data_IF_918800054347
#
_entry.id   IF_918800054347
#
_cell.length_a   1.000
_cell.length_b   1.000
_cell.length_c   1.000
_cell.angle_alpha   90.00
_cell.angle_beta   90.00
_cell.angle_gamma   90.00
#
_symmetry.space_group_name_H-M   'P 1'
#
loop_
_entity.id
_entity.type
_entity.pdbx_description
1 polymer ?
#
# COMPACT_ATOMS: atom_id res chain seq x y z
N UNK A 1 0.38 55.90 -55.53
CA UNK A 1 0.37 57.47 -54.83
C UNK A 1 -0.33 58.26 -55.36
N UNK A 2 -0.46 59.44 -54.43
CA UNK A 2 0.23 60.08 -53.80
C UNK A 2 -0.90 59.91 -52.21
N UNK A 3 -0.74 60.81 -51.40
CA UNK A 3 0.82 61.49 -50.26
C UNK A 3 0.73 61.59 -48.80
N UNK A 4 1.74 61.40 -48.26
CA UNK A 4 2.16 61.70 -47.09
C UNK A 4 1.80 62.62 -46.64
N UNK A 5 1.79 63.91 -45.70
CA UNK A 5 3.14 64.39 -44.58
C UNK A 5 2.74 64.18 -43.01
N UNK A 6 4.35 64.06 -42.97
CA UNK A 6 5.00 65.24 -41.66
C UNK A 6 4.04 65.26 -40.40
N UNK A 7 4.74 64.53 -39.38
CA UNK A 7 5.76 64.60 -38.22
C UNK A 7 5.77 66.17 -37.83
N UNK A 8 6.10 66.38 -36.34
CA UNK A 8 7.77 66.16 -35.26
C UNK A 8 7.15 65.47 -33.94
N UNK A 9 8.04 64.79 -33.64
CA UNK A 9 8.42 65.30 -32.38
C UNK A 9 9.96 64.02 -32.18
N UNK A 10 11.61 65.04 -31.80
CA UNK A 10 11.84 65.46 -31.10
C UNK A 10 12.80 64.05 -30.40
N UNK A 11 13.98 64.48 -30.22
CA UNK A 11 15.41 63.98 -30.46
C UNK A 11 15.73 64.15 -28.46
N UNK A 12 15.91 63.59 -27.77
CA UNK A 12 17.40 62.98 -26.26
C UNK A 12 17.88 61.88 -26.58
N UNK A 13 18.76 62.15 -27.15
CA UNK A 13 19.96 61.44 -26.84
C UNK A 13 20.76 62.02 -25.50
N UNK A 14 20.68 60.55 -24.86
CA UNK A 14 21.40 60.28 -23.85
C UNK A 14 22.93 59.49 -24.31
N UNK A 15 23.78 60.48 -23.76
CA UNK A 15 25.27 59.71 -24.30
C UNK A 15 25.78 59.05 -23.65
N UNK A 16 25.69 57.75 -23.40
CA UNK A 16 26.07 56.37 -22.73
C UNK A 16 27.54 56.34 -22.76
N UNK A 17 28.39 56.38 -21.78
CA UNK A 17 29.77 55.80 -21.69
C UNK A 17 30.32 54.66 -22.17
N UNK A 18 31.36 54.64 -22.90
CA UNK A 18 31.48 52.73 -23.12
C UNK A 18 31.82 52.10 -22.18
N UNK A 19 31.54 51.00 -21.77
CA UNK A 19 31.43 49.73 -21.00
C UNK A 19 32.72 49.66 -21.15
N UNK A 20 34.05 49.56 -19.67
CA UNK A 20 35.15 49.51 -19.64
C UNK A 20 35.39 47.68 -20.13
N UNK A 21 36.42 47.21 -20.34
CA UNK A 21 36.89 45.37 -20.70
C UNK A 21 36.74 45.03 -19.26
N UNK A 22 36.11 44.22 -18.94
CA UNK A 22 35.90 43.46 -18.03
C UNK A 22 37.27 42.26 -17.89
N UNK A 23 38.46 42.52 -17.18
CA UNK A 23 39.54 41.70 -16.75
C UNK A 23 38.96 39.91 -17.23
N UNK A 24 39.58 39.31 -17.53
CA UNK A 24 39.56 38.26 -17.78
C UNK A 24 40.08 37.24 -16.35
N UNK A 25 39.18 36.99 -15.29
CA UNK A 25 39.74 36.74 -14.26
C UNK A 25 39.87 35.09 -14.24
N UNK A 26 41.57 34.64 -14.28
CA UNK A 26 41.85 33.56 -14.25
C UNK A 26 40.63 32.13 -13.54
N UNK A 27 40.66 31.17 -14.86
CA UNK A 27 39.73 29.64 -13.91
C UNK A 27 40.39 29.29 -12.86
N UNK A 28 40.13 29.12 -11.36
CA UNK A 28 40.00 28.38 -10.76
C UNK A 28 40.18 26.86 -11.00
N UNK A 29 40.67 25.71 -10.77
CA UNK A 29 40.83 24.71 -10.98
C UNK A 29 39.23 24.33 -10.22
N UNK A 30 39.01 23.53 -11.33
CA UNK A 30 37.94 22.52 -11.08
C UNK A 30 37.92 21.97 -9.95
N UNK A 31 37.55 22.05 -8.64
CA UNK A 31 37.67 21.18 -7.75
C UNK A 31 36.47 20.11 -8.15
N UNK A 32 37.10 18.66 -8.29
CA UNK A 32 36.65 17.93 -8.43
C UNK A 32 36.20 17.14 -7.21
N UNK A 33 34.36 17.37 -7.49
CA UNK A 33 34.00 17.22 -6.47
C UNK A 33 33.95 15.61 -6.11
N UNK A 34 34.53 15.15 -5.08
CA UNK A 34 35.12 14.00 -4.46
C UNK A 34 33.01 13.78 -4.28
N UNK A 35 32.84 12.03 -4.48
CA UNK A 35 31.46 11.87 -4.61
C UNK A 35 31.27 11.88 -2.85
N UNK A 36 30.03 12.98 -2.97
CA UNK A 36 29.61 12.96 -1.81
C UNK A 36 29.56 12.08 -0.92
N UNK A 37 29.92 11.16 0.04
CA UNK A 37 29.47 9.96 0.79
C UNK A 37 27.93 10.55 1.20
N UNK A 38 26.73 9.82 0.27
CA UNK A 38 25.92 9.69 0.64
C UNK A 38 25.49 9.98 2.18
N UNK A 39 24.90 10.68 3.06
CA UNK A 39 24.52 10.29 4.29
C UNK A 39 24.05 9.14 4.55
N UNK A 40 24.31 8.07 5.55
CA UNK A 40 24.01 6.75 5.54
C UNK A 40 23.09 7.16 6.95
N UNK A 41 21.38 7.42 5.90
CA UNK A 41 20.66 7.79 7.41
C UNK A 41 20.51 6.23 7.69
N UNK A 42 20.06 6.45 8.98
CA UNK A 42 20.27 5.55 9.94
C UNK A 42 19.11 4.18 9.87
N UNK A 43 18.81 3.39 9.28
CA UNK A 43 17.81 2.84 8.96
C UNK A 43 16.24 2.58 10.39
N UNK A 44 15.37 3.11 10.34
CA UNK A 44 14.62 2.66 11.20
C UNK A 44 14.02 1.89 11.15
N UNK A 45 13.69 1.44 12.53
CA UNK A 45 12.95 0.37 12.91
C UNK A 45 11.53 0.83 13.67
N UNK A 46 10.38 0.49 12.97
CA UNK A 46 9.11 0.52 13.77
C UNK A 46 8.57 -0.61 14.11
N UNK A 47 7.98 -0.72 15.45
CA UNK A 47 6.97 -1.26 15.57
C UNK A 47 5.94 -1.30 16.58
N UNK A 48 4.56 -1.72 15.98
CA UNK A 48 2.97 -1.23 16.76
C UNK A 48 2.87 -2.48 16.60
N UNK A 49 2.42 -2.70 18.18
CA UNK A 49 1.63 -3.94 18.85
C UNK A 49 0.47 -3.76 18.90
N UNK A 50 -0.66 -4.06 19.32
CA UNK A 50 -1.82 -4.05 19.41
C UNK A 50 -2.88 -5.13 19.55
N UNK A 51 -3.67 -5.48 21.13
CA UNK A 51 -4.13 -6.03 21.29
C UNK A 51 -5.96 -6.02 21.23
N UNK A 52 -7.12 -6.19 21.22
CA UNK A 52 -8.19 -6.33 20.70
C UNK A 52 -9.21 -7.44 21.55
N UNK A 53 -10.02 -6.64 22.06
CA UNK A 53 -10.72 -7.96 23.41
C UNK A 53 -12.23 -7.39 23.17
N UNK A 54 -13.13 -8.38 23.49
CA UNK A 54 -14.70 -8.43 23.29
C UNK A 54 -14.66 -8.12 25.02
N UNK A 55 -15.24 -6.87 25.39
CA UNK A 55 -15.85 -6.47 26.57
C UNK A 55 -17.57 -6.13 26.60
N UNK A 56 -18.16 -7.42 27.24
CA UNK A 56 -19.72 -7.34 26.93
C UNK A 56 -20.05 -7.14 25.44
N UNK A 57 -20.57 -6.02 24.94
CA UNK A 57 -21.15 -5.96 23.27
C UNK A 57 -19.58 -5.23 22.19
N UNK A 58 -19.25 -4.60 23.15
CA UNK A 58 -17.98 -3.70 22.67
C UNK A 58 -16.65 -4.48 22.44
N UNK A 59 -16.47 -4.20 21.18
CA UNK A 59 -14.58 -4.98 21.02
C UNK A 59 -13.92 -3.31 21.45
N UNK A 60 -12.64 -3.79 22.41
CA UNK A 60 -11.85 -2.32 22.50
C UNK A 60 -10.59 -2.94 21.71
N UNK A 61 -9.98 -1.76 21.72
CA UNK A 61 -8.36 -1.89 21.38
C UNK A 61 -8.08 -1.87 22.73
N UNK A 62 -7.54 -3.03 23.42
CA UNK A 62 -6.91 -3.27 24.80
C UNK A 62 -5.30 -3.05 24.81
N UNK A 63 -4.76 -3.40 24.18
CA UNK A 63 -3.59 -3.33 24.00
C UNK A 63 -2.76 -2.21 22.67
N UNK A 64 -1.80 -1.02 23.07
CA UNK A 64 -1.01 -0.41 22.02
C UNK A 64 0.49 0.25 22.31
N UNK A 65 1.11 -0.51 21.82
CA UNK A 65 2.98 -0.35 22.14
C UNK A 65 3.05 0.23 20.75
N UNK A 66 4.19 0.74 20.76
CA UNK A 66 4.92 0.97 19.28
C UNK A 66 6.12 1.58 19.83
N UNK A 67 7.44 1.51 19.01
CA UNK A 67 8.39 2.02 18.76
C UNK A 67 8.84 2.83 17.54
N UNK A 68 9.45 3.34 17.22
CA UNK A 68 9.66 4.43 15.86
C UNK A 68 8.32 5.24 15.31
N UNK A 69 8.55 5.04 14.04
CA UNK A 69 7.15 6.14 13.12
C UNK A 69 5.77 5.43 13.65
N UNK A 70 5.75 4.22 13.35
CA UNK A 70 4.46 3.40 13.49
C UNK A 70 3.18 3.77 14.56
N UNK A 71 2.23 4.24 14.05
CA UNK A 71 1.20 4.53 15.40
C UNK A 71 -0.18 3.66 14.86
N UNK A 72 -1.59 3.74 16.16
CA UNK A 72 -2.86 3.91 15.44
C UNK A 72 -3.16 5.10 15.83
N UNK A 73 -4.34 5.21 15.18
CA UNK A 73 -5.17 6.88 15.87
C UNK A 73 -5.92 5.88 17.02
N UNK A 74 -7.13 6.90 17.28
CA UNK A 74 -7.74 6.61 18.16
C UNK A 74 -8.74 5.47 17.86
N UNK A 75 -9.21 4.42 18.76
CA UNK A 75 -10.16 3.65 18.24
C UNK A 75 -12.04 4.26 17.28
N UNK A 76 -12.14 3.54 16.37
CA UNK A 76 -13.64 4.15 16.10
C UNK A 76 -14.14 3.08 15.62
N UNK A 77 -15.89 3.71 15.73
CA UNK A 77 -17.01 2.43 15.63
C UNK A 77 -18.01 2.87 15.07
N UNK A 78 -17.47 3.11 13.61
CA UNK A 78 -18.40 3.81 12.66
C UNK A 78 -19.98 3.00 12.36
N UNK A 79 -19.55 1.61 12.54
CA UNK A 79 -20.74 0.95 12.27
C UNK A 79 -21.75 0.43 13.58
N UNK A 80 -21.24 0.08 14.54
CA UNK A 80 -21.65 -0.60 15.86
C UNK A 80 -20.61 -0.91 16.75
N UNK A 81 -20.79 -0.71 17.89
CA UNK A 81 -19.54 -0.84 19.36
C UNK A 81 -18.42 -2.05 19.11
N UNK A 82 -19.29 -3.56 18.22
CA UNK A 82 -18.63 -4.41 18.10
C UNK A 82 -17.94 -4.94 17.33
N UNK A 83 -17.56 -3.40 16.41
CA UNK A 83 -16.87 -3.62 15.44
C UNK A 83 -15.15 -2.70 16.16
N UNK A 84 -14.10 -2.91 16.21
CA UNK A 84 -13.33 -1.76 16.92
C UNK A 84 -12.52 -1.20 15.27
N UNK A 85 -12.83 -0.35 14.63
CA UNK A 85 -11.99 -0.24 13.83
C UNK A 85 -11.05 0.79 14.03
N UNK A 86 -9.28 0.29 13.74
CA UNK A 86 -8.64 0.96 13.79
C UNK A 86 -7.96 1.29 12.61
N UNK A 87 -7.71 2.46 12.67
CA UNK A 87 -6.66 3.29 11.50
C UNK A 87 -4.97 3.56 11.71
N UNK A 88 -4.02 2.29 11.08
CA UNK A 88 -2.78 2.43 11.15
C UNK A 88 -2.14 3.38 10.38
N UNK A 89 -0.92 3.89 10.81
CA UNK A 89 -0.24 5.27 10.18
C UNK A 89 0.97 5.07 10.20
N UNK A 90 1.88 5.44 9.36
CA UNK A 90 3.22 5.37 9.12
C UNK A 90 3.88 6.90 8.98
N UNK A 91 3.46 7.95 9.83
CA UNK A 91 3.66 9.66 9.38
C UNK A 91 4.76 9.74 8.18
N UNK A 92 5.51 9.39 8.33
CA UNK A 92 6.95 9.38 7.39
C UNK A 92 6.28 9.36 6.11
N UNK A 93 6.58 9.83 4.93
CA UNK A 93 6.41 9.82 3.73
C UNK A 93 6.23 8.76 2.64
N UNK A 94 7.22 7.93 3.24
CA UNK A 94 7.43 6.58 2.85
C UNK A 94 9.13 6.04 3.37
N UNK A 95 9.15 4.68 3.16
CA UNK A 95 10.28 3.77 3.96
C UNK A 95 11.19 3.57 2.68
N UNK A 96 12.19 4.11 3.53
CA UNK A 96 13.64 3.99 2.61
C UNK A 96 14.45 2.86 3.13
N UNK A 97 15.46 2.92 1.80
CA UNK A 97 16.33 1.52 2.05
C UNK A 97 17.06 1.30 3.48
N UNK A 98 17.06 0.25 3.69
CA UNK A 98 17.13 -0.45 5.25
C UNK A 98 15.84 -0.39 6.46
N UNK A 99 15.13 0.53 6.19
CA UNK A 99 13.79 0.33 6.98
C UNK A 99 13.22 -0.65 7.33
N UNK A 100 12.94 -1.20 8.98
CA UNK A 100 11.75 -2.55 9.02
C UNK A 100 10.52 -1.87 9.44
N UNK A 101 9.40 -1.99 9.43
CA UNK A 101 8.09 -2.12 9.96
C UNK A 101 7.27 -3.12 10.56
N UNK A 102 7.30 -3.45 11.38
CA UNK A 102 6.61 -3.82 12.13
C UNK A 102 4.84 -4.09 12.46
N UNK A 103 3.83 -5.09 12.30
CA UNK A 103 2.77 -4.79 12.84
C UNK A 103 2.15 -6.25 13.46
N UNK A 104 2.23 -6.64 14.74
CA UNK A 104 1.55 -7.23 15.85
C UNK A 104 -0.05 -7.05 15.87
N UNK A 105 -0.87 -8.13 14.84
CA UNK A 105 -2.17 -7.78 15.96
C UNK A 105 -2.91 -9.17 16.46
N UNK A 106 -3.19 -8.58 18.08
CA UNK A 106 -4.22 -9.66 18.33
C UNK A 106 -5.75 -9.52 19.24
N UNK A 107 -6.15 -10.36 17.79
CA UNK A 107 -7.67 -10.60 18.91
C UNK A 107 -8.11 -11.33 19.36
N UNK A 108 -8.67 -11.51 20.67
CA UNK A 108 -8.74 -12.35 21.68
C UNK A 108 -9.98 -12.86 21.45
N UNK A 109 -10.69 -13.83 22.16
CA UNK A 109 -12.03 -14.59 21.65
C UNK A 109 -12.74 -13.44 21.38
N UNK A 110 -13.67 -13.66 20.31
CA UNK A 110 -15.26 -12.93 20.25
C UNK A 110 -15.06 -12.04 20.02
N UNK A 111 -13.95 -10.92 19.90
CA UNK A 111 -13.01 -9.92 19.42
C UNK A 111 -13.93 -9.56 17.70
N UNK A 112 -13.86 -8.54 17.06
CA UNK A 112 -13.89 -7.87 15.57
C UNK A 112 -13.35 -6.68 15.51
N UNK A 113 -12.50 -7.01 14.59
CA UNK A 113 -11.78 -5.92 14.41
C UNK A 113 -11.32 -5.25 12.66
N UNK A 114 -11.20 -3.93 12.71
CA UNK A 114 -11.16 -3.90 10.97
C UNK A 114 -10.04 -2.89 11.06
N UNK A 115 -8.64 -3.41 10.67
CA UNK A 115 -7.59 -2.56 10.55
C UNK A 115 -7.20 -1.76 9.03
N UNK A 116 -7.15 -0.13 8.95
CA UNK A 116 -6.86 -0.20 7.14
C UNK A 116 -5.69 0.93 7.85
N UNK A 117 -5.18 1.45 6.53
CA UNK A 117 -4.37 2.65 6.62
C UNK A 117 -5.15 3.49 5.57
N UNK A 118 -4.60 5.10 5.77
CA UNK A 118 -5.25 6.40 5.62
C UNK A 118 -4.74 6.79 4.16
N UNK A 119 -3.52 6.29 3.92
CA UNK A 119 -3.59 6.70 2.21
C UNK A 119 -2.51 5.32 1.60
N UNK A 120 -1.84 5.34 0.71
CA UNK A 120 -0.55 4.38 0.08
C UNK A 120 0.96 4.29 1.04
N UNK A 121 1.05 3.19 1.25
CA UNK A 121 2.60 2.89 1.61
C UNK A 121 3.03 2.81 0.29
N UNK A 122 4.55 3.95 0.44
CA UNK A 122 5.30 4.40 -0.49
C UNK A 122 6.76 3.96 -0.25
N UNK A 123 7.30 2.82 -1.02
CA UNK A 123 8.49 2.49 -0.84
C UNK A 123 9.55 2.90 -1.52
N UNK A 124 10.55 3.41 -0.99
CA UNK A 124 11.29 4.85 -1.74
C UNK A 124 12.61 3.89 -2.59
N UNK A 125 13.47 4.15 -3.55
CA UNK A 125 14.48 3.55 -4.22
C UNK A 125 15.64 3.33 -2.63
N UNK A 126 16.02 2.27 -3.30
CA UNK A 126 16.95 1.51 -2.17
C UNK A 126 18.05 2.09 -2.15
N UNK A 127 18.57 2.15 -1.14
CA UNK A 127 20.53 3.01 -0.79
C UNK A 127 21.37 1.82 -0.44
N UNK A 128 20.98 0.65 -1.29
CA UNK A 128 22.04 -0.50 -0.82
C UNK A 128 21.56 -0.88 -0.07
N UNK A 129 20.46 -1.01 0.81
CA UNK A 129 19.90 -1.38 1.98
C UNK A 129 18.53 -2.28 1.25
N UNK A 130 18.37 -3.62 1.64
CA UNK A 130 16.53 -3.93 1.91
C UNK A 130 16.12 -3.35 3.08
N UNK A 131 14.80 -3.00 2.32
CA UNK A 131 13.35 -2.49 3.48
C UNK A 131 12.50 -3.79 3.72
N UNK A 132 11.91 -3.67 4.97
CA UNK A 132 10.99 -5.02 5.28
C UNK A 132 10.03 -4.11 6.24
N UNK A 133 9.00 -4.97 5.52
CA UNK A 133 7.17 -4.98 6.39
C UNK A 133 7.11 -6.41 6.94
N UNK A 134 7.47 -6.49 7.78
CA UNK A 134 6.41 -7.72 9.09
C UNK A 134 4.85 -7.67 9.22
N UNK A 135 4.09 -8.08 8.86
CA UNK A 135 2.62 -8.01 9.37
C UNK A 135 2.41 -9.66 10.29
N UNK A 136 1.99 -9.40 11.37
CA UNK A 136 1.71 -10.64 12.28
C UNK A 136 0.09 -10.58 12.62
N UNK A 137 -0.84 -11.83 12.19
CA UNK A 137 -2.06 -11.42 12.94
C UNK A 137 -2.40 -12.79 13.14
N UNK A 138 -3.00 -12.62 14.99
CA UNK A 138 -3.50 -13.65 15.51
C UNK A 138 -4.69 -13.63 15.92
N UNK A 139 -5.54 -14.61 15.71
CA UNK A 139 -7.00 -14.00 15.98
C UNK A 139 -7.84 -15.44 16.53
N UNK A 140 -8.33 -15.17 17.85
CA UNK A 140 -8.80 -16.22 18.85
C UNK A 140 -9.92 -16.89 18.49
N UNK A 141 -10.74 -17.83 19.28
CA UNK A 141 -12.03 -18.45 18.90
C UNK A 141 -13.19 -17.43 18.76
N UNK A 142 -14.27 -17.34 18.04
CA UNK A 142 -15.04 -16.95 17.36
C UNK A 142 -14.29 -15.33 17.13
N UNK A 143 -13.31 -14.83 16.99
CA UNK A 143 -12.90 -13.58 16.82
C UNK A 143 -12.85 -13.57 15.16
N UNK A 144 -13.01 -12.20 14.56
CA UNK A 144 -12.92 -11.66 13.24
C UNK A 144 -11.79 -10.72 13.01
N UNK A 145 -11.16 -10.61 12.18
CA UNK A 145 -9.94 -9.57 11.50
C UNK A 145 -10.14 -9.15 10.27
N UNK A 146 -10.51 -7.97 9.72
CA UNK A 146 -10.52 -7.73 8.35
C UNK A 146 -9.26 -6.59 8.42
N UNK A 147 -8.36 -6.71 7.40
CA UNK A 147 -7.01 -5.84 7.10
C UNK A 147 -6.85 -5.59 5.85
N UNK A 148 -7.46 -4.58 5.94
CA UNK A 148 -7.80 -3.53 4.74
C UNK A 148 -7.30 -2.38 4.39
N UNK A 149 -5.75 -2.57 4.44
CA UNK A 149 -4.87 -1.31 3.58
C UNK A 149 -5.00 -1.10 2.42
N UNK A 150 -4.58 0.33 2.70
CA UNK A 150 -4.36 1.27 1.14
C UNK A 150 -3.50 0.48 0.44
N UNK A 151 -2.88 0.82 -0.84
CA UNK A 151 -2.56 0.30 -1.87
C UNK A 151 -0.82 0.75 -1.15
N UNK A 152 0.14 -0.15 -1.73
CA UNK A 152 1.56 -0.35 -1.72
C UNK A 152 2.25 0.06 -2.77
N UNK A 153 2.91 1.28 -3.08
CA UNK A 153 3.51 1.86 -3.94
C UNK A 153 5.33 1.40 -4.09
N UNK A 154 5.59 0.72 -4.43
CA UNK A 154 7.33 0.50 -5.17
C UNK A 154 7.64 1.69 -6.09
N UNK A 155 8.79 2.26 -5.78
CA UNK A 155 9.49 2.79 -6.73
C UNK A 155 10.44 2.52 -7.49
N UNK A 156 10.96 2.60 -8.63
CA UNK A 156 11.89 2.02 -9.30
C UNK A 156 12.88 2.32 -8.83
N UNK A 157 13.90 0.85 -8.92
CA UNK A 157 14.99 0.39 -7.82
C UNK A 157 14.69 0.67 -6.06
N UNK A 158 13.40 -0.25 -6.03
CA UNK A 158 12.79 -0.34 -4.60
C UNK A 158 13.22 -1.84 -4.51
N UNK A 159 14.39 -1.75 -3.05
CA UNK A 159 14.35 -3.98 -2.66
C UNK A 159 13.50 -3.73 -1.20
N UNK A 160 12.58 -4.48 -1.22
CA UNK A 160 12.02 -4.78 -0.43
C UNK A 160 11.58 -6.12 0.20
N UNK A 161 10.84 -6.35 1.21
CA UNK A 161 10.99 -8.02 1.86
C UNK A 161 9.12 -7.83 2.47
N UNK A 162 8.44 -8.39 1.69
CA UNK A 162 7.21 -7.99 2.38
C UNK A 162 6.77 -9.83 2.87
N UNK A 163 6.69 -9.62 4.83
CA UNK A 163 6.26 -11.43 5.28
C UNK A 163 4.68 -10.42 5.62
N UNK A 164 3.51 -11.42 5.46
CA UNK A 164 2.68 -11.49 5.82
C UNK A 164 1.79 -12.89 6.49
N UNK A 165 2.01 -12.78 7.98
CA UNK A 165 1.35 -13.93 8.49
C UNK A 165 0.18 -13.80 9.43
N UNK A 166 -0.92 -14.77 9.08
CA UNK A 166 -1.78 -15.01 9.71
C UNK A 166 -2.21 -16.07 10.38
N UNK A 167 -2.42 -16.09 11.80
CA UNK A 167 -2.74 -17.28 12.33
C UNK A 167 -4.52 -17.56 13.33
N UNK A 168 -4.89 -18.35 12.70
CA UNK A 168 -6.48 -18.53 13.29
C UNK A 168 -6.71 -19.77 14.30
N UNK A 169 -7.50 -19.56 14.87
CA UNK A 169 -8.28 -20.33 15.80
C UNK A 169 -9.10 -20.95 14.98
N UNK A 170 -9.71 -22.17 15.57
CA UNK A 170 -10.29 -23.19 14.29
C UNK A 170 -11.85 -22.76 13.67
N UNK A 171 -12.29 -21.84 14.78
CA UNK A 171 -13.65 -20.88 14.23
C UNK A 171 -13.31 -19.35 13.74
N UNK A 172 -11.90 -18.96 13.67
CA UNK A 172 -11.80 -17.49 13.76
C UNK A 172 -12.38 -17.21 12.09
N UNK A 173 -12.35 -15.74 11.61
CA UNK A 173 -12.44 -15.78 10.44
C UNK A 173 -11.26 -14.42 10.76
N UNK A 174 -11.40 -14.17 8.62
CA UNK A 174 -10.43 -13.49 7.76
C UNK A 174 -10.22 -12.64 6.24
N UNK A 175 -10.35 -11.28 7.23
CA UNK A 175 -10.26 -10.72 5.46
C UNK A 175 -9.46 -10.08 4.81
N UNK A 176 -8.54 -10.38 4.37
CA UNK A 176 -7.31 -9.46 3.82
C UNK A 176 -7.03 -8.85 2.62
N UNK A 177 -6.93 -7.74 2.25
CA UNK A 177 -6.57 -6.76 1.30
C UNK A 177 -5.40 -6.66 0.98
N UNK A 178 -4.85 -6.38 -0.56
CA UNK A 178 -3.39 -5.95 -1.04
C UNK A 178 -3.76 -5.84 -2.20
N UNK A 179 -2.97 -4.43 -2.46
CA UNK A 179 -2.92 -3.95 -3.66
C UNK A 179 -1.47 -3.58 -4.08
N UNK A 180 -0.59 -3.88 -4.69
CA UNK A 180 0.36 -3.29 -4.88
C UNK A 180 0.79 -2.85 -6.48
N UNK A 181 1.31 -1.85 -6.16
CA UNK A 181 1.50 -1.15 -7.74
C UNK A 181 3.20 -0.78 -7.92
N UNK A 182 3.76 -1.12 -9.14
CA UNK A 182 5.21 -0.94 -9.35
C UNK A 182 5.27 0.26 -10.35
N UNK A 183 5.80 0.93 -9.70
CA UNK A 183 6.33 2.13 -10.77
C UNK A 183 5.04 3.39 -10.12
N UNK A 184 5.36 4.14 -10.60
CA UNK A 184 4.57 5.76 -10.79
C UNK A 184 3.99 6.19 -11.72
N UNK A 185 2.83 5.13 -12.55
CA UNK A 185 2.65 5.01 -13.77
C UNK A 185 2.19 6.58 -14.00
N UNK A 186 1.28 7.29 -13.29
CA UNK A 186 0.73 8.68 -13.32
C UNK A 186 1.79 9.77 -13.44
N UNK A 187 2.92 9.12 -12.76
CA UNK A 187 3.98 10.23 -12.80
C UNK A 187 5.35 9.78 -14.27
N UNK A 188 4.76 8.74 -15.03
CA UNK A 188 6.20 8.18 -15.93
C UNK A 188 6.69 7.26 -15.66
N UNK A 189 6.70 6.98 -14.42
CA UNK A 189 7.97 6.11 -14.05
C UNK A 189 7.32 4.75 -13.88
N UNK A 190 8.47 3.79 -14.50
CA UNK A 190 8.13 2.12 -14.63
C UNK A 190 9.09 1.70 -13.69
N UNK A 191 8.46 0.57 -13.17
CA UNK A 191 9.61 -0.28 -12.16
C UNK A 191 10.78 -0.94 -13.08
N UNK A 192 11.53 -0.89 -13.57
CA UNK A 192 12.57 -1.20 -14.27
C UNK A 192 13.73 -1.62 -13.92
N UNK A 193 14.06 -1.49 -12.54
CA UNK A 193 14.92 -2.13 -11.79
C UNK A 193 14.42 -2.44 -10.40
N UNK A 194 15.12 -2.95 -9.71
CA UNK A 194 14.64 -3.23 -7.97
C UNK A 194 13.83 -4.49 -7.79
N UNK A 195 13.36 -5.57 -6.84
CA UNK A 195 13.44 -6.39 -6.18
C UNK A 195 12.23 -6.39 -5.47
N UNK A 196 10.90 -7.22 -5.28
CA UNK A 196 10.33 -7.21 -4.32
C UNK A 196 9.57 -8.75 -4.13
N UNK A 197 10.33 -9.15 -3.05
CA UNK A 197 9.91 -10.14 -2.09
C UNK A 197 9.05 -10.32 -1.07
N UNK A 198 7.72 -10.91 -1.78
CA UNK A 198 6.38 -11.45 -0.88
C UNK A 198 6.86 -13.16 -0.67
N UNK A 199 6.26 -12.83 0.54
CA UNK A 199 5.47 -14.49 1.56
C UNK A 199 4.01 -13.73 2.29
N UNK A 200 2.81 -14.74 2.03
CA UNK A 200 1.85 -14.72 2.78
C UNK A 200 1.71 -16.26 3.26
N UNK A 201 1.10 -16.18 4.61
CA UNK A 201 0.40 -17.97 5.07
C UNK A 201 -0.34 -17.16 5.82
N UNK A 202 -1.42 -18.00 5.79
CA UNK A 202 -2.38 -18.13 6.56
C UNK A 202 -2.60 -19.73 7.18
N UNK A 203 -2.46 -19.73 8.45
CA UNK A 203 -2.61 -20.76 9.10
C UNK A 203 -3.87 -21.04 10.38
N UNK A 204 -4.53 -22.21 10.06
CA UNK A 204 -5.73 -22.47 11.06
C UNK A 204 -5.38 -23.42 12.14
N UNK A 205 -5.53 -23.34 13.46
CA UNK A 205 -4.88 -24.47 14.34
C UNK A 205 -3.86 -25.43 14.20
N UNK A 206 -2.93 -24.45 13.64
CA UNK A 206 -1.28 -24.89 13.12
C UNK A 206 -1.23 -25.47 12.03
N UNK A 207 -2.53 -25.98 11.14
CA UNK A 207 -2.39 -26.28 9.73
C UNK A 207 -2.54 -25.12 8.62
N UNK A 208 -1.21 -25.49 7.55
CA UNK A 208 -1.24 -24.42 6.72
C UNK A 208 -2.87 -24.51 5.51
N UNK A 209 -3.51 -23.55 5.39
CA UNK A 209 -4.36 -22.44 4.51
C UNK A 209 -4.09 -22.43 3.01
N UNK A 210 -2.72 -21.35 3.16
CA UNK A 210 -2.64 -20.49 2.23
C UNK A 210 -0.92 -20.44 2.39
N UNK A 211 -0.34 -20.38 1.32
CA UNK A 211 0.98 -20.19 1.21
C UNK A 211 1.32 -19.50 -0.40
N UNK A 212 1.68 -18.05 -0.35
CA UNK A 212 2.08 -17.60 -1.34
C UNK A 212 3.59 -16.92 -1.28
N UNK A 213 4.15 -17.36 -2.18
CA UNK A 213 5.51 -17.02 -2.33
C UNK A 213 5.89 -16.47 -3.99
N UNK A 214 6.76 -15.24 -3.63
CA UNK A 214 6.76 -14.82 -5.40
C UNK A 214 8.27 -13.77 -4.69
N UNK A 215 8.74 -12.82 -6.16
CA UNK A 215 9.23 -12.14 -6.36
C UNK A 215 8.45 -11.40 -7.51
N UNK A 216 8.37 -10.21 -7.70
CA UNK A 216 8.50 -9.16 -8.43
C UNK A 216 9.68 -8.28 -8.85
N UNK A 217 9.95 -8.41 -9.97
CA UNK A 217 11.50 -7.79 -10.37
C UNK A 217 10.45 -7.36 -12.04
N UNK A 218 11.78 -6.63 -12.60
CA UNK A 218 11.53 -6.08 -14.06
C UNK A 218 10.94 -7.24 -15.19
N UNK A 219 11.93 -8.75 -14.71
CA UNK A 219 11.04 -10.03 -16.07
C UNK A 219 9.83 -10.58 -15.77
N UNK A 220 10.24 -10.70 -14.03
CA UNK A 220 8.41 -11.28 -13.58
C UNK A 220 7.41 -10.68 -14.22
N UNK A 221 7.54 -8.84 -14.52
CA UNK A 221 6.22 -7.82 -14.68
C UNK A 221 6.36 -8.04 -15.89
N UNK A 222 7.26 -8.60 -16.87
CA UNK A 222 7.21 -8.45 -18.54
C UNK A 222 6.47 -9.86 -19.03
N UNK A 223 6.87 -11.11 -18.56
CA UNK A 223 6.50 -12.52 -18.47
C UNK A 223 4.89 -12.70 -18.12
N UNK A 224 4.43 -13.20 -19.12
CA UNK A 224 3.09 -13.44 -19.18
C UNK A 224 2.96 -14.65 -18.05
N UNK A 225 3.44 -15.33 -17.20
CA UNK A 225 3.75 -16.42 -16.09
C UNK A 225 3.69 -15.60 -15.17
N UNK A 226 4.29 -14.13 -15.32
CA UNK A 226 4.26 -13.23 -13.70
C UNK A 226 2.82 -12.28 -14.22
N UNK A 227 3.55 -10.93 -14.25
CA UNK A 227 2.42 -10.10 -14.50
C UNK A 227 2.01 -9.71 -15.86
N UNK A 228 2.48 -10.24 -16.73
CA UNK A 228 1.85 -10.00 -18.18
C UNK A 228 1.89 -8.53 -18.65
N UNK A 229 2.87 -7.57 -18.17
CA UNK A 229 3.24 -6.42 -18.32
C UNK A 229 2.27 -5.54 -17.40
N UNK A 230 1.27 -5.89 -16.46
CA UNK A 230 0.31 -5.18 -15.24
C UNK A 230 1.71 -4.45 -14.70
N UNK A 231 0.81 -3.39 -13.74
CA UNK A 231 1.91 -2.45 -12.87
C UNK A 231 0.88 -2.72 -11.66
N UNK A 232 -0.18 -3.38 -11.71
CA UNK A 232 -1.28 -3.40 -10.74
C UNK A 232 -1.12 -4.49 -10.31
N UNK A 233 -1.08 -5.56 -9.27
CA UNK A 233 -1.70 -6.42 -8.56
C UNK A 233 -2.97 -6.62 -7.38
N UNK A 234 -3.98 -6.99 -7.71
CA UNK A 234 -4.82 -6.56 -6.22
C UNK A 234 -5.02 -8.39 -5.85
N UNK A 235 -5.57 -8.71 -4.69
CA UNK A 235 -5.73 -9.76 -4.14
C UNK A 235 -6.68 -9.58 -2.86
N UNK A 236 -8.07 -10.11 -2.87
CA UNK A 236 -8.87 -10.34 -1.37
C UNK A 236 -9.02 -11.59 -1.14
N UNK A 237 -8.35 -11.80 0.03
CA UNK A 237 -8.26 -13.57 0.73
C UNK A 237 -9.95 -13.21 1.92
N UNK A 238 -10.48 -14.20 2.25
CA UNK A 238 -11.12 -14.56 2.73
C UNK A 238 -11.29 -16.15 3.81
N UNK A 239 -10.52 -15.94 4.63
CA UNK A 239 -10.73 -17.39 5.28
C UNK A 239 -12.20 -17.58 6.51
N UNK A 240 -12.93 -18.45 6.49
CA UNK A 240 -13.90 -18.57 7.37
C UNK A 240 -14.85 -19.73 6.45
N UNK A 241 -15.87 -19.88 7.01
CA UNK A 241 -17.11 -20.49 6.12
C UNK A 241 -17.02 -20.63 4.69
N UNK A 242 -17.10 -21.35 3.97
CA UNK A 242 -17.37 -21.65 2.76
C UNK A 242 -18.32 -20.92 2.31
N UNK A 243 -18.16 -19.79 1.15
CA UNK A 243 -19.35 -19.29 1.18
C UNK A 243 -20.31 -19.80 -0.45
N UNK A 244 -21.55 -19.37 -0.62
CA UNK A 244 -22.80 -20.06 -1.14
C UNK A 244 -21.89 -19.93 -3.30
N UNK A 245 -22.09 -21.09 -3.76
CA UNK A 245 -22.05 -20.94 -5.19
C UNK A 245 -22.87 -19.68 -5.94
N UNK A 246 -23.56 -18.95 -5.28
CA UNK A 246 -24.43 -17.81 -6.03
C UNK A 246 -23.27 -16.56 -5.76
N UNK A 247 -23.01 -16.42 -4.20
CA UNK A 247 -22.26 -15.80 -3.46
C UNK A 247 -20.62 -15.35 -4.45
N UNK A 248 -20.01 -16.90 -5.10
CA UNK A 248 -18.94 -16.83 -5.72
C UNK A 248 -19.59 -16.58 -7.56
N UNK A 249 -20.22 -16.58 -7.65
CA UNK A 249 -20.82 -15.98 -9.41
C UNK A 249 -21.37 -14.49 -9.11
N UNK A 250 -21.60 -14.34 -7.71
CA UNK A 250 -22.00 -12.82 -7.87
C UNK A 250 -20.46 -11.86 -8.00
N UNK A 251 -19.47 -12.48 -6.99
CA UNK A 251 -18.11 -11.93 -7.34
C UNK A 251 -17.58 -11.72 -8.54
N UNK A 252 -17.58 -13.39 -9.30
CA UNK A 252 -16.92 -13.27 -11.06
C UNK A 252 -17.35 -12.47 -11.55
N UNK A 253 -19.18 -11.90 -11.70
CA UNK A 253 -20.22 -10.86 -12.51
C UNK A 253 -19.22 -9.95 -12.27
N UNK A 254 -18.70 -9.15 -11.14
CA UNK A 254 -17.72 -7.90 -11.13
C UNK A 254 -17.02 -7.27 -11.55
N UNK A 255 -16.50 -7.98 -12.62
CA UNK A 255 -15.65 -7.23 -13.78
C UNK A 255 -15.57 -8.68 -14.75
N UNK A 256 -16.07 -8.26 -16.39
CA UNK A 256 -15.46 -9.16 -17.06
C UNK A 256 -14.14 -8.61 -17.62
N UNK A 257 -13.53 -9.35 -16.98
CA UNK A 257 -11.62 -8.82 -17.54
C UNK A 257 -10.81 -10.31 -17.26
N UNK A 258 -9.81 -10.18 -18.40
CA UNK A 258 -9.10 -11.51 -18.56
C UNK A 258 -8.37 -11.89 -17.64
N UNK A 259 -8.17 -10.56 -16.69
CA UNK A 259 -6.54 -11.07 -15.85
C UNK A 259 -7.48 -10.74 -14.43
N UNK A 260 -8.69 -11.20 -14.19
CA UNK A 260 -9.57 -11.28 -12.97
C UNK A 260 -10.15 -12.50 -12.89
N UNK A 261 -10.01 -12.96 -11.32
CA UNK A 261 -10.16 -14.48 -11.14
C UNK A 261 -10.83 -14.12 -9.66
N UNK A 262 -11.84 -15.49 -9.44
CA UNK A 262 -12.71 -15.94 -8.23
C UNK A 262 -12.61 -17.29 -7.92
N UNK A 263 -11.91 -17.78 -7.17
CA UNK A 263 -11.72 -18.89 -6.68
C UNK A 263 -11.97 -19.45 -5.18
N UNK A 264 -13.13 -20.45 -4.76
CA UNK A 264 -12.97 -20.46 -3.81
C UNK A 264 -12.64 -22.29 -3.67
N UNK A 265 -11.61 -22.21 -2.67
CA UNK A 265 -10.91 -23.69 -2.37
C UNK A 265 -11.01 -24.07 -0.98
N UNK A 266 -11.94 -24.53 -0.31
CA UNK A 266 -12.78 -25.20 1.04
C UNK A 266 -13.34 -24.18 2.02
N UNK A 267 -12.05 -23.34 2.95
CA UNK A 267 -12.55 -22.11 4.01
C UNK A 267 -11.75 -21.38 3.47
N UNK A 268 -10.83 -21.33 2.50
CA UNK A 268 -10.68 -19.85 1.10
C UNK A 268 -11.14 -19.66 0.16
N UNK A 269 -11.43 -17.83 0.21
CA UNK A 269 -11.90 -17.57 -1.06
C UNK A 269 -10.72 -16.50 -1.57
N UNK A 270 -10.31 -16.46 -2.81
CA UNK A 270 -9.40 -15.43 -3.05
C UNK A 270 -9.99 -14.74 -4.41
N UNK A 271 -9.84 -13.48 -4.32
CA UNK A 271 -10.02 -13.13 -5.61
C UNK A 271 -8.98 -12.38 -5.57
N UNK A 272 -8.30 -12.37 -7.40
CA UNK A 272 -7.25 -11.43 -7.89
C UNK A 272 -7.67 -10.95 -9.23
N UNK A 273 -7.00 -9.49 -9.19
CA UNK A 273 -6.79 -9.26 -10.23
C UNK A 273 -5.50 -8.30 -11.06
N UNK A 274 -5.26 -8.25 -12.10
CA UNK A 274 -4.21 -7.32 -12.71
C UNK A 274 -4.89 -6.79 -13.60
N UNK A 275 -3.89 -5.42 -13.33
CA UNK A 275 -4.25 -3.98 -14.39
C UNK A 275 -2.68 -2.96 -14.66
N UNK A 276 -3.60 -1.76 -14.86
CA UNK A 276 -2.58 -1.01 -14.46
C UNK A 276 -3.24 0.22 -13.62
N UNK A 277 -4.17 0.28 -13.40
CA UNK A 277 -5.20 1.12 -12.56
C UNK A 277 -5.28 0.54 -11.08
N UNK A 278 -4.35 1.47 -10.21
CA UNK A 278 -5.09 1.43 -8.65
C UNK A 278 -5.81 1.58 -8.29
N UNK A 279 -6.74 2.69 -8.55
CA UNK A 279 -8.32 2.97 -8.03
C UNK A 279 -9.06 1.73 -8.76
N UNK A 280 -8.77 1.66 -9.76
CA UNK A 280 -9.59 0.30 -10.62
C UNK A 280 -9.82 -1.15 -9.60
N UNK A 281 -8.09 -1.05 -9.26
CA UNK A 281 -8.47 -2.31 -8.22
C UNK A 281 -9.29 -2.16 -6.59
N UNK A 282 -8.67 -1.15 -6.55
CA UNK A 282 -9.33 -0.78 -4.89
C UNK A 282 -11.17 -0.75 -5.26
N UNK A 283 -11.40 -0.31 -6.02
CA UNK A 283 -12.83 -0.22 -6.27
C UNK A 283 -13.35 -1.39 -6.31
N UNK A 284 -13.20 -2.30 -6.97
CA UNK A 284 -13.00 -3.92 -7.66
C UNK A 284 -12.60 -4.62 -6.13
N UNK A 285 -11.49 -4.12 -5.19
CA UNK A 285 -11.54 -5.08 -4.47
C UNK A 285 -12.31 -4.54 -3.41
N UNK A 286 -12.69 -3.65 -3.25
CA UNK A 286 -14.31 -3.04 -1.95
C UNK A 286 -15.11 -3.84 -1.67
N UNK A 287 -15.85 -3.68 -3.97
CA UNK A 287 -16.76 -4.16 -4.42
C UNK A 287 -17.10 -5.63 -4.17
N UNK A 288 -16.10 -6.46 -4.46
CA UNK A 288 -15.75 -8.16 -3.66
C UNK A 288 -15.70 -8.08 -1.54
N UNK A 289 -15.15 -7.54 -1.18
CA UNK A 289 -15.33 -7.23 0.12
C UNK A 289 -16.83 -7.02 0.75
N UNK A 290 -17.56 -6.14 -0.07
CA UNK A 290 -19.27 -5.45 -0.09
C UNK A 290 -19.74 -7.03 -0.02
N UNK A 291 -19.55 -8.04 -0.92
CA UNK A 291 -20.47 -9.40 -1.28
C UNK A 291 -19.69 -10.00 0.09
N UNK A 292 -18.37 -10.54 0.06
CA UNK A 292 -17.74 -11.32 1.05
C UNK A 292 -18.23 -10.82 2.61
N UNK A 293 -17.79 -9.95 2.56
CA UNK A 293 -18.34 -9.11 4.45
C UNK A 293 -19.74 -9.90 4.80
N UNK A 294 -21.00 -9.65 4.44
CA UNK A 294 -21.95 -10.58 4.48
C UNK A 294 -21.84 -12.01 4.84
N UNK A 295 -21.65 -12.67 4.04
CA UNK A 295 -21.59 -14.27 3.77
C UNK A 295 -20.50 -14.71 4.31
N UNK A 296 -19.27 -14.07 4.86
CA UNK A 296 -18.25 -15.13 5.70
C UNK A 296 -18.32 -14.23 7.15
N UNK A 297 -18.48 -12.74 7.49
CA UNK A 297 -18.96 -12.47 8.88
C UNK A 297 -20.10 -12.01 9.40
N UNK A 298 -21.63 -12.18 8.81
CA UNK A 298 -22.78 -12.09 9.17
C UNK A 298 -22.90 -10.57 8.91
N UNK A 299 -21.94 -9.56 8.19
CA UNK A 299 -22.31 -8.07 8.22
C UNK A 299 -22.03 -7.00 7.69
N UNK A 300 -23.40 -6.35 7.38
CA UNK A 300 -23.24 -5.43 6.05
C UNK A 300 -22.32 -5.01 6.23
N UNK A 301 -21.34 -5.00 4.87
CA UNK A 301 -20.19 -3.93 4.36
C UNK A 301 -20.59 -2.35 4.75
N UNK A 302 -20.03 -1.66 5.76
CA UNK A 302 -20.00 -0.33 5.32
C UNK A 302 -18.83 0.60 4.94
N UNK A 303 -18.88 1.46 4.42
CA UNK A 303 -18.02 1.99 3.62
C UNK A 303 -17.08 2.78 4.73
N UNK A 304 -15.68 2.57 5.38
CA UNK A 304 -15.13 3.58 5.64
C UNK A 304 -15.22 5.57 4.85
N UNK A 305 -15.57 6.34 5.52
CA UNK A 305 -14.94 8.12 5.08
C UNK A 305 -13.62 7.76 4.45
N UNK A 306 -12.51 7.65 5.45
CA UNK A 306 -11.38 7.45 5.09
C UNK A 306 -10.74 6.92 3.79
N UNK A 307 -11.79 5.87 3.41
CA UNK A 307 -11.06 5.38 1.86
C UNK A 307 -11.82 6.55 0.78
N UNK A 308 -12.01 7.33 1.39
CA UNK A 308 -12.79 8.27 0.12
C UNK A 308 -11.97 9.76 -0.35
N UNK A 309 -11.24 9.66 0.65
CA UNK A 309 -9.95 11.02 0.81
C UNK A 309 -8.55 10.28 0.22
#
# INVERSE_FOLDING_TARGET
MPDCPDRPAQDSLAFTPPLAPVPAHALLPAHALSPAHAAVHPAWRAQLTLAFTRDSDTTRLTRREHSGPLRVQKPLYPEDPAICHAIVVHPPGGVVGGDELAVDAHLNAGAHALLTSPGAAKWYRANGRVSRQRIALSVDAGAALEWLPQETIFFNDAHVELDHHVTLAADASYLGCEILCLGRRASGEAFTKGRINQRTSVRRGGRLLWWEQGTLAADTIASPLGLNGHTVSAMLLAVGKPVAADTVAALRALADHPCYGVTQMKHVLCVRWLGHDSEAARELMLAAWRIVRPAVLGRAAIDLRSWRT
#
